data_IF_965606333489
#
_entry.id   IF_965606333489
#
_cell.length_a   1.000
_cell.length_b   1.000
_cell.length_c   1.000
_cell.angle_alpha   90.00
_cell.angle_beta   90.00
_cell.angle_gamma   90.00
#
_symmetry.space_group_name_H-M   'P 1'
#
loop_
_entity.id
_entity.type
_entity.pdbx_description
1 polymer ?
#
# COMPACT_ATOMS: atom_id res chain seq x y z
N UNK A 1 24.19 -25.48 10.95
CA UNK A 1 24.38 -26.40 10.20
C UNK A 1 25.49 -27.12 11.91
N UNK A 2 25.15 -28.20 12.55
CA UNK A 2 25.79 -28.92 13.28
C UNK A 2 25.64 -30.18 13.32
N UNK A 3 27.08 -30.58 13.95
CA UNK A 3 27.10 -31.86 14.33
C UNK A 3 26.31 -32.48 15.26
N UNK A 4 25.70 -33.41 15.57
CA UNK A 4 25.24 -34.08 16.85
C UNK A 4 25.54 -35.60 16.65
N UNK A 5 25.57 -35.94 17.76
CA UNK A 5 25.88 -37.58 18.19
C UNK A 5 24.64 -38.18 19.01
N UNK A 6 23.88 -38.97 18.48
CA UNK A 6 23.10 -39.94 19.44
C UNK A 6 23.59 -40.87 20.06
N UNK A 7 23.60 -41.24 21.14
CA UNK A 7 24.50 -42.12 21.87
C UNK A 7 22.99 -43.19 22.68
N UNK A 8 22.96 -44.20 22.27
CA UNK A 8 22.47 -45.53 22.71
C UNK A 8 23.08 -46.43 23.77
N UNK A 9 22.65 -46.80 25.01
CA UNK A 9 23.23 -47.58 25.67
C UNK A 9 22.71 -48.73 26.30
N UNK A 10 22.50 -49.68 26.45
CA UNK A 10 21.84 -50.97 27.73
C UNK A 10 23.03 -51.66 28.29
N UNK A 11 22.35 -52.82 28.98
CA UNK A 11 23.80 -53.59 30.00
C UNK A 11 24.89 -54.50 28.72
N UNK A 12 24.28 -54.79 27.47
CA UNK A 12 25.61 -55.38 26.45
C UNK A 12 26.39 -54.17 26.12
N UNK A 13 26.23 -53.29 26.01
CA UNK A 13 27.15 -52.00 24.91
C UNK A 13 26.32 -50.72 24.95
N UNK A 14 26.71 -50.08 23.77
CA UNK A 14 26.61 -48.42 23.76
C UNK A 14 26.68 -48.55 22.19
N UNK A 15 25.54 -48.18 21.30
CA UNK A 15 26.17 -47.77 19.82
C UNK A 15 26.13 -46.01 19.95
N UNK A 16 26.42 -45.60 18.98
CA UNK A 16 26.75 -44.15 18.50
C UNK A 16 26.34 -43.88 17.06
N UNK A 17 25.46 -42.90 16.95
CA UNK A 17 25.28 -42.52 15.89
C UNK A 17 25.24 -41.11 15.39
N UNK A 18 26.34 -40.51 14.07
CA UNK A 18 26.73 -39.16 14.03
C UNK A 18 25.41 -38.50 13.17
N UNK A 19 24.82 -37.32 13.05
CA UNK A 19 24.08 -37.00 12.17
C UNK A 19 24.42 -35.56 11.90
N UNK A 20 24.69 -35.11 10.55
CA UNK A 20 24.63 -33.60 10.56
C UNK A 20 24.14 -33.07 10.30
N UNK A 21 23.21 -32.12 11.09
CA UNK A 21 21.76 -31.78 11.06
C UNK A 21 22.34 -30.38 10.38
N UNK A 22 21.84 -30.09 9.14
CA UNK A 22 22.11 -28.94 8.39
C UNK A 22 20.63 -27.79 8.95
N UNK A 23 20.69 -27.38 9.72
CA UNK A 23 19.11 -26.23 9.99
C UNK A 23 19.48 -25.30 8.41
N UNK A 24 18.87 -25.52 7.98
CA UNK A 24 18.63 -24.61 6.64
C UNK A 24 17.54 -23.67 7.73
N UNK A 25 18.33 -22.33 8.04
CA UNK A 25 16.81 -21.44 8.11
C UNK A 25 16.39 -21.18 6.62
N UNK A 26 15.51 -22.19 6.61
CA UNK A 26 14.59 -22.05 5.02
C UNK A 26 13.42 -21.33 6.20
N UNK A 27 13.07 -20.26 5.37
CA UNK A 27 11.64 -19.86 4.91
C UNK A 27 11.21 -21.34 4.33
N UNK A 28 10.14 -21.52 4.96
CA UNK A 28 9.29 -23.31 4.57
C UNK A 28 8.85 -22.31 3.36
N UNK A 29 9.11 -23.06 2.81
CA UNK A 29 7.91 -23.10 1.24
C UNK A 29 7.26 -22.75 0.98
N UNK A 30 6.91 -22.00 0.80
CA UNK A 30 4.84 -22.05 0.66
C UNK A 30 4.52 -20.97 2.16
N UNK A 31 5.12 -20.63 3.27
CA UNK A 31 4.88 -19.91 4.10
C UNK A 31 4.72 -18.51 3.70
N UNK A 32 3.78 -18.01 3.41
CA UNK A 32 3.78 -16.18 3.09
C UNK A 32 4.17 -15.51 3.88
N UNK A 33 5.83 -15.57 4.22
CA UNK A 33 6.61 -14.28 5.13
C UNK A 33 6.26 -13.32 4.91
N UNK A 34 6.22 -12.91 3.46
CA UNK A 34 5.98 -11.11 2.96
C UNK A 34 4.34 -11.16 2.58
N UNK A 35 3.78 -10.25 2.82
CA UNK A 35 2.42 -9.78 2.31
C UNK A 35 2.49 -8.42 2.31
N UNK A 36 1.97 -8.05 0.64
CA UNK A 36 2.22 -6.63 -0.11
C UNK A 36 0.37 -6.43 0.03
N UNK A 37 -0.16 -5.41 0.29
CA UNK A 37 -1.29 -4.73 0.86
C UNK A 37 -1.30 -3.17 0.18
N UNK A 38 -1.77 -2.77 -0.68
CA UNK A 38 -2.71 -1.57 -1.04
C UNK A 38 -3.33 -0.42 -0.24
N UNK A 39 -2.61 0.57 0.30
CA UNK A 39 -2.91 1.24 1.26
C UNK A 39 -4.17 2.40 0.52
N UNK A 40 -3.79 3.05 -0.55
CA UNK A 40 -4.55 4.17 -1.24
C UNK A 40 -3.81 4.12 -2.75
N UNK A 41 -5.12 3.88 -3.51
CA UNK A 41 -5.58 4.29 -5.32
C UNK A 41 -5.83 5.55 -5.92
N UNK A 42 -4.94 6.30 -6.73
CA UNK A 42 -5.19 7.48 -7.08
C UNK A 42 -5.25 6.94 -8.50
N UNK A 43 -5.44 8.18 -9.34
CA UNK A 43 -5.35 8.18 -10.71
C UNK A 43 -4.30 7.66 -11.42
N UNK A 44 -3.37 8.47 -11.07
CA UNK A 44 -1.52 8.53 -11.06
C UNK A 44 -0.78 7.63 -10.62
N UNK A 45 -1.28 7.52 -9.48
CA UNK A 45 -0.56 6.68 -8.19
C UNK A 45 -0.75 5.61 -7.38
N UNK A 46 0.26 4.98 -6.70
CA UNK A 46 -0.63 4.17 -5.75
C UNK A 46 0.62 3.94 -4.97
N UNK A 47 0.13 4.15 -3.48
CA UNK A 47 0.67 3.66 -2.63
C UNK A 47 0.70 2.12 -1.63
N UNK A 48 1.31 1.47 -1.55
CA UNK A 48 1.90 -0.07 -1.33
C UNK A 48 2.29 0.28 0.06
N UNK A 49 1.98 -0.42 1.16
CA UNK A 49 2.56 -1.20 2.20
C UNK A 49 2.84 -2.63 2.48
N UNK A 50 3.41 -3.33 3.25
CA UNK A 50 3.76 -4.48 3.33
C UNK A 50 4.12 -4.56 5.14
N UNK A 51 3.78 -5.93 4.98
CA UNK A 51 4.09 -6.69 6.44
C UNK A 51 5.09 -7.95 6.20
N UNK A 52 5.78 -8.17 7.11
CA UNK A 52 6.30 -9.73 7.32
C UNK A 52 6.21 -10.06 8.54
N UNK A 53 5.92 -11.23 8.49
CA UNK A 53 5.64 -12.12 9.78
C UNK A 53 6.49 -13.15 10.77
N UNK A 54 6.46 -12.55 11.64
CA UNK A 54 7.35 -12.44 12.59
C UNK A 54 7.44 -14.14 13.07
N UNK A 55 6.68 -15.00 13.16
CA UNK A 55 6.51 -15.93 13.22
C UNK A 55 7.81 -17.24 13.18
N UNK A 56 8.22 -16.30 11.97
CA UNK A 56 9.49 -17.16 11.26
C UNK A 56 10.53 -16.74 11.06
N UNK A 57 10.65 -15.23 12.47
CA UNK A 57 11.49 -14.26 12.39
C UNK A 57 12.32 -14.55 13.47
N UNK A 58 13.15 -15.21 14.02
CA UNK A 58 13.61 -15.44 15.58
C UNK A 58 15.34 -15.61 15.14
N UNK A 59 15.37 -15.48 13.77
CA UNK A 59 17.11 -15.16 13.71
C UNK A 59 17.37 -14.31 12.26
N UNK A 60 17.68 -13.24 12.29
CA UNK A 60 18.41 -12.54 11.25
C UNK A 60 18.46 -12.41 10.18
N UNK A 61 16.69 -11.95 9.78
CA UNK A 61 16.24 -11.87 8.09
C UNK A 61 17.03 -10.38 7.75
N UNK A 62 18.28 -9.50 7.65
CA UNK A 62 18.35 -8.79 7.10
C UNK A 62 18.27 -9.08 6.06
N UNK A 63 16.86 -7.97 4.97
CA UNK A 63 17.12 -7.54 3.90
C UNK A 63 18.59 -7.12 3.08
N UNK A 64 18.73 -7.46 2.06
CA UNK A 64 19.82 -7.16 1.71
C UNK A 64 19.18 -6.13 0.34
N UNK A 65 17.79 -6.69 -0.79
CA UNK A 65 17.21 -5.54 -1.20
C UNK A 65 15.93 -5.78 -1.28
N UNK A 66 15.55 -4.90 -1.69
CA UNK A 66 13.77 -5.48 -1.76
C UNK A 66 13.55 -4.55 -3.59
N UNK A 67 12.85 -5.16 -4.23
CA UNK A 67 12.35 -4.92 -5.74
C UNK A 67 10.79 -4.62 -5.96
N UNK A 68 10.73 -3.70 -6.74
CA UNK A 68 9.13 -3.66 -6.82
C UNK A 68 9.11 -3.58 -8.27
N UNK A 69 8.44 -4.79 -8.87
CA UNK A 69 7.83 -4.85 -10.28
C UNK A 69 6.28 -4.11 -10.08
N UNK A 70 6.47 -3.68 -11.44
CA UNK A 70 4.81 -3.33 -12.11
C UNK A 70 4.55 -3.86 -12.94
N UNK A 71 3.67 -4.79 -13.28
CA UNK A 71 3.29 -5.35 -14.74
C UNK A 71 1.97 -4.82 -15.34
N UNK A 72 2.13 -4.84 -16.61
CA UNK A 72 0.62 -4.32 -17.37
C UNK A 72 1.22 -4.84 -18.67
N UNK A 73 0.11 -5.58 -19.49
CA UNK A 73 0.60 -5.84 -21.09
C UNK A 73 0.78 -4.93 -21.41
N UNK A 74 1.43 -3.49 -21.55
CA UNK A 74 2.02 -2.84 -22.51
C UNK A 74 3.44 -2.36 -21.57
N UNK A 75 3.26 -2.12 -20.29
CA UNK A 75 4.40 -1.72 -19.81
C UNK A 75 4.91 -2.42 -18.32
N UNK A 76 6.08 -2.70 -18.34
CA UNK A 76 6.90 -3.51 -17.46
C UNK A 76 7.55 -2.63 -16.32
N UNK A 77 7.93 -2.18 -15.38
CA UNK A 77 8.78 -1.47 -14.53
C UNK A 77 9.34 -1.76 -13.30
N UNK A 78 10.44 -1.68 -13.12
CA UNK A 78 11.46 -2.30 -11.80
C UNK A 78 11.64 -1.10 -11.10
N UNK A 79 11.48 -0.76 -9.36
CA UNK A 79 11.96 -0.35 -8.88
C UNK A 79 12.70 -0.56 -7.89
N UNK A 80 14.24 -0.23 -7.31
CA UNK A 80 14.72 -0.37 -6.30
C UNK A 80 14.14 0.23 -5.16
N UNK A 81 13.96 -0.84 -3.48
CA UNK A 81 13.42 0.28 -2.51
C UNK A 81 13.82 -0.33 -1.66
N UNK A 82 14.17 1.17 -0.65
CA UNK A 82 15.11 0.77 0.44
C UNK A 82 14.44 -0.01 1.59
N UNK A 83 15.36 -0.56 2.15
CA UNK A 83 15.15 -2.08 2.78
C UNK A 83 14.62 -1.76 3.69
N UNK A 84 14.47 -0.37 4.51
CA UNK A 84 14.24 0.37 6.18
C UNK A 84 12.77 0.55 5.84
N UNK A 85 12.57 0.78 4.53
CA UNK A 85 11.10 1.35 4.61
C UNK A 85 10.06 0.29 4.19
N UNK A 86 8.75 0.08 4.37
CA UNK A 86 7.44 -0.66 4.72
C UNK A 86 6.61 -0.36 3.63
N UNK A 87 6.64 1.05 3.30
CA UNK A 87 5.42 2.15 2.41
C UNK A 87 6.35 2.52 1.44
N UNK A 88 6.08 1.86 -0.21
CA UNK A 88 6.57 2.80 -1.29
C UNK A 88 4.87 2.94 -2.50
N UNK A 89 5.51 4.61 -2.52
CA UNK A 89 4.38 5.38 -3.48
C UNK A 89 5.04 4.76 -5.07
N UNK A 90 4.21 4.40 -6.10
CA UNK A 90 4.34 4.47 -6.99
C UNK A 90 3.42 5.22 -8.21
N UNK A 91 4.51 5.92 -9.11
CA UNK A 91 3.87 7.24 -9.60
C UNK A 91 3.79 7.30 -11.12
N UNK A 92 3.46 8.42 -11.77
CA UNK A 92 3.50 7.72 -13.15
C UNK A 92 3.07 7.01 -14.02
N UNK A 93 1.72 6.51 -13.39
CA UNK A 93 0.68 5.43 -13.72
C UNK A 93 -0.66 6.05 -14.61
N UNK A 94 -1.10 4.99 -15.47
CA UNK A 94 -1.65 5.65 -16.04
C UNK A 94 -3.40 5.36 -15.32
N UNK A 95 -4.44 6.26 -15.74
CA UNK A 95 -5.51 6.36 -14.88
C UNK A 95 -6.42 4.67 -15.57
N UNK A 96 -6.88 4.78 -14.82
CA UNK A 96 -8.33 3.47 -15.58
C UNK A 96 -7.89 2.50 -15.71
N UNK A 97 -6.63 2.15 -15.19
CA UNK A 97 -5.77 0.64 -15.84
C UNK A 97 -5.17 -0.32 -15.04
N UNK A 98 -5.26 -1.19 -15.42
CA UNK A 98 -4.61 -2.42 -13.85
C UNK A 98 -3.06 -3.01 -14.45
N UNK A 99 -2.93 -3.09 -12.98
CA UNK A 99 -1.53 -3.44 -12.78
C UNK A 99 -1.62 -4.52 -11.66
N UNK A 100 -0.54 -5.00 -12.14
CA UNK A 100 0.02 -6.54 -11.17
C UNK A 100 1.24 -5.69 -10.53
N UNK A 101 1.18 -5.60 -9.38
CA UNK A 101 2.21 -5.12 -7.96
C UNK A 101 2.92 -5.98 -7.15
N UNK A 102 3.98 -6.51 -7.64
CA UNK A 102 4.99 -7.44 -6.72
C UNK A 102 6.03 -7.03 -6.34
N UNK A 103 6.14 -7.10 -4.82
CA UNK A 103 7.24 -7.05 -4.20
C UNK A 103 8.30 -8.22 -4.02
N UNK A 104 9.79 -8.08 -4.23
CA UNK A 104 10.49 -9.26 -4.08
C UNK A 104 11.57 -8.62 -3.41
N UNK A 105 11.90 -9.61 -2.05
CA UNK A 105 12.69 -9.16 -1.40
C UNK A 105 14.15 -10.43 -1.16
N UNK A 106 15.13 -9.86 -0.36
CA UNK A 106 16.45 -11.31 -0.89
C UNK A 106 16.76 -11.08 0.63
N UNK A 107 17.41 -12.02 1.03
CA UNK A 107 18.13 -12.16 2.50
C UNK A 107 19.55 -12.22 1.78
N UNK A 108 20.33 -12.14 2.95
CA UNK A 108 21.64 -12.15 2.88
C UNK A 108 22.19 -13.14 1.96
N UNK A 109 21.45 -14.46 2.57
CA UNK A 109 21.59 -15.81 2.00
C UNK A 109 21.20 -16.22 0.69
N UNK A 110 20.84 -15.09 -0.42
CA UNK A 110 20.22 -15.10 -1.34
C UNK A 110 18.87 -15.75 -1.40
N UNK A 111 18.15 -16.12 -0.51
CA UNK A 111 16.82 -16.79 -0.33
C UNK A 111 15.91 -15.52 -0.47
N UNK A 112 14.70 -15.83 -1.89
CA UNK A 112 13.95 -14.80 -2.50
C UNK A 112 12.83 -14.60 -1.59
N UNK A 113 11.30 -13.83 -1.71
CA UNK A 113 10.57 -13.70 -1.21
C UNK A 113 9.53 -13.07 -2.14
N UNK A 114 8.43 -13.50 -2.84
CA UNK A 114 7.83 -12.93 -3.88
C UNK A 114 6.19 -12.88 -3.43
N UNK A 115 5.82 -11.42 -3.18
CA UNK A 115 4.01 -11.14 -3.21
C UNK A 115 3.35 -10.22 -3.64
N UNK A 116 2.39 -10.22 -4.46
CA UNK A 116 1.83 -9.61 -5.19
C UNK A 116 0.35 -9.34 -5.36
N UNK A 117 -0.30 -8.21 -5.85
CA UNK A 117 -1.56 -7.77 -5.12
C UNK A 117 -1.91 -7.14 -6.47
N UNK A 118 -3.10 -7.53 -7.43
CA UNK A 118 -3.47 -6.52 -8.37
C UNK A 118 -4.52 -5.25 -8.01
N UNK A 119 -4.25 -4.22 -8.81
CA UNK A 119 -5.14 -2.72 -8.26
C UNK A 119 -5.05 -2.08 -9.60
N UNK A 120 -6.50 -1.62 -9.63
CA UNK A 120 -6.68 -0.56 -11.33
C UNK A 120 -6.58 0.78 -10.51
N UNK A 121 -5.76 1.60 -11.42
CA UNK A 121 -5.57 3.07 -10.86
C UNK A 121 -6.80 3.61 -10.96
N UNK A 122 -7.43 4.69 -10.21
CA UNK A 122 -8.67 5.50 -10.28
C UNK A 122 -8.95 6.10 -12.04
N UNK A 123 -9.96 6.60 -12.18
CA UNK A 123 -10.49 7.33 -13.51
C UNK A 123 -9.93 8.56 -13.40
N UNK A 124 -8.95 9.65 -14.62
CA UNK A 124 -8.66 10.55 -14.24
C UNK A 124 -9.91 11.44 -13.94
N UNK A 125 -10.73 11.73 -13.33
CA UNK A 125 -11.19 12.86 -12.87
C UNK A 125 -11.13 14.52 -13.00
N UNK A 126 -11.22 14.66 -14.13
CA UNK A 126 -10.91 16.14 -14.25
C UNK A 126 -12.08 17.03 -13.12
N UNK A 127 -10.95 17.51 -11.96
CA UNK A 127 -11.86 18.31 -11.20
C UNK A 127 -12.71 19.32 -11.89
N UNK A 128 -13.69 19.10 -12.02
CA UNK A 128 -15.04 20.14 -12.28
C UNK A 128 -14.96 20.40 -10.73
N UNK A 129 -14.68 21.40 -10.20
CA UNK A 129 -15.00 22.30 -9.58
C UNK A 129 -16.53 22.92 -9.58
N UNK A 130 -17.39 21.83 -9.68
CA UNK A 130 -18.58 22.46 -9.36
C UNK A 130 -18.43 23.22 -7.85
N UNK A 131 -18.24 24.03 -8.17
CA UNK A 131 -18.80 25.11 -7.06
C UNK A 131 -20.06 25.10 -6.92
N UNK A 132 -20.00 24.43 -5.60
CA UNK A 132 -21.67 24.22 -4.77
C UNK A 132 -21.14 25.54 -4.44
N UNK A 133 -21.54 26.86 -5.08
CA UNK A 133 -21.71 27.86 -4.72
C UNK A 133 -22.91 28.00 -3.72
N UNK A 134 -22.08 27.68 -2.25
CA UNK A 134 -22.93 28.44 -1.36
C UNK A 134 -23.71 29.17 -1.45
N UNK A 135 -25.02 29.55 -1.99
CA UNK A 135 -25.62 30.53 -2.08
C UNK A 135 -26.08 30.94 -0.68
N UNK A 136 -24.73 32.16 -0.85
CA UNK A 136 -24.63 32.32 0.67
C UNK A 136 -26.08 33.58 1.13
N UNK A 137 -26.81 33.05 1.87
CA UNK A 137 -27.84 33.12 2.56
C UNK A 137 -28.31 34.64 3.18
N UNK A 138 -26.75 35.13 3.72
CA UNK A 138 -26.64 36.57 3.98
C UNK A 138 -27.00 37.53 2.21
N UNK A 139 -26.60 37.06 1.74
CA UNK A 139 -26.47 37.94 0.02
C UNK A 139 -28.03 38.07 -0.27
N UNK A 140 -28.50 36.48 -0.70
CA UNK A 140 -30.21 36.57 -0.62
C UNK A 140 -30.79 37.62 0.03
N UNK A 141 -30.71 37.70 1.66
CA UNK A 141 -31.58 38.52 2.52
C UNK A 141 -30.69 39.63 2.65
N UNK A 142 -30.02 40.24 1.95
CA UNK A 142 -29.71 41.44 1.45
C UNK A 142 -30.29 42.00 0.63
N UNK A 143 -30.39 41.08 -0.75
CA UNK A 143 -30.99 41.80 -2.14
C UNK A 143 -32.43 41.86 -1.80
N UNK A 144 -33.11 40.95 -0.82
CA UNK A 144 -34.34 40.89 -0.98
C UNK A 144 -34.61 42.18 0.06
N UNK A 145 -34.11 41.84 1.25
CA UNK A 145 -34.48 43.56 1.80
C UNK A 145 -34.34 44.90 1.04
N UNK A 146 -33.56 45.33 0.35
CA UNK A 146 -33.02 46.07 -0.98
C UNK A 146 -34.62 46.07 -1.57
N UNK A 147 -35.06 45.48 -1.99
CA UNK A 147 -36.30 45.36 -3.04
C UNK A 147 -37.27 45.59 -2.51
N UNK A 148 -37.94 45.15 -1.24
CA UNK A 148 -38.74 45.40 0.13
C UNK A 148 -38.79 47.34 0.41
N UNK A 149 -37.43 47.37 0.28
CA UNK A 149 -37.34 49.05 1.03
C UNK A 149 -37.65 49.83 -0.21
N UNK A 150 -36.78 49.49 -1.71
CA UNK A 150 -37.62 50.38 -2.39
C UNK A 150 -39.39 50.47 -2.96
N UNK A 151 -39.85 49.46 -3.01
CA UNK A 151 -41.15 48.88 -2.94
C UNK A 151 -42.26 49.68 -2.26
N UNK A 152 -41.53 50.14 -1.28
CA UNK A 152 -42.10 50.49 0.33
C UNK A 152 -42.22 52.14 -0.16
N UNK A 153 -41.00 52.20 -0.73
CA UNK A 153 -40.63 54.02 -1.08
C UNK A 153 -41.33 54.34 -2.04
N UNK A 154 -41.44 53.24 -3.24
CA UNK A 154 -42.49 53.60 -4.58
C UNK A 154 -43.58 53.92 -4.37
N UNK A 155 -44.59 52.49 -3.50
CA UNK A 155 -45.51 53.02 -3.13
C UNK A 155 -46.07 53.91 -2.31
N UNK A 156 -45.06 54.31 -1.45
CA UNK A 156 -45.59 55.99 -0.36
C UNK A 156 -45.10 57.10 -1.12
N UNK A 157 -44.78 57.27 -1.97
CA UNK A 157 -44.67 58.68 -2.96
C UNK A 157 -46.35 58.45 -3.91
N UNK A 158 -45.92 57.51 -4.42
CA UNK A 158 -47.40 56.90 -5.44
C UNK A 158 -49.18 57.27 -4.46
N UNK A 159 -48.48 57.22 -3.22
CA UNK A 159 -49.85 57.33 -2.51
C UNK A 159 -50.25 58.32 -1.64
N UNK A 160 -48.58 59.36 -1.85
CA UNK A 160 -48.94 60.81 -1.47
C UNK A 160 -48.96 61.63 -2.60
N UNK A 161 -49.30 61.63 -3.82
CA UNK A 161 -49.42 62.25 -4.97
C UNK A 161 -51.02 62.64 -5.35
#
# INVERSE_FOLDING_TARGET
SGRYTCVAQNIEGADTRVATIRVNGTLLDGTQVLKIYVKQTESHSILVSWKVNSNVMTSNLKWSSATMKIDNPHITYTARVPVDVHEYNLTHLQPSTDYEVCLTVSNIHQQTQKSCVNVTTKNAAFALDITDQETSTALAAVMGSMFAVISLASVSVYVAK
#
